data_IF_168966346742
#
_entry.id   IF_168966346742
#
_cell.length_a   1.000
_cell.length_b   1.000
_cell.length_c   1.000
_cell.angle_alpha   90.00
_cell.angle_beta   90.00
_cell.angle_gamma   90.00
#
_symmetry.space_group_name_H-M   'P 1'
#
loop_
_entity.id
_entity.type
_entity.pdbx_description
1 polymer ?
#
# COMPACT_ATOMS: atom_id res chain seq x y z
N UNK A 1 11.15 -15.55 6.24
CA UNK A 1 10.81 -14.89 6.49
C UNK A 1 10.19 -13.67 7.19
N UNK A 2 9.92 -14.68 8.61
CA UNK A 2 9.98 -13.81 9.75
C UNK A 2 11.29 -12.17 9.85
N UNK A 3 10.82 -11.21 10.57
CA UNK A 3 11.41 -10.48 10.97
C UNK A 3 11.19 -9.23 9.64
N UNK A 4 10.91 -9.42 8.47
CA UNK A 4 10.99 -8.20 7.16
C UNK A 4 10.17 -7.38 6.94
N UNK A 5 8.73 -8.34 7.31
CA UNK A 5 7.60 -7.08 7.72
C UNK A 5 6.86 -7.51 8.91
N UNK A 6 6.01 -7.14 9.71
CA UNK A 6 5.21 -7.00 11.07
C UNK A 6 3.42 -6.85 11.20
N UNK A 7 2.73 -7.65 11.11
CA UNK A 7 1.50 -7.14 10.98
C UNK A 7 1.51 -6.47 12.44
N UNK A 8 1.64 -6.04 13.37
CA UNK A 8 2.09 -5.01 14.12
C UNK A 8 1.83 -3.48 13.92
N UNK A 9 2.98 -3.55 12.61
CA UNK A 9 2.91 -1.79 12.07
C UNK A 9 2.06 -1.42 10.73
N UNK A 10 0.99 -2.24 10.24
CA UNK A 10 0.37 -2.66 9.30
C UNK A 10 -1.03 -2.24 10.58
N UNK A 11 -1.56 -3.09 11.58
CA UNK A 11 -1.88 -2.50 12.69
C UNK A 11 -1.95 -0.93 13.19
N UNK A 12 -1.12 -0.90 13.30
CA UNK A 12 -0.58 1.06 13.64
C UNK A 12 -0.94 1.58 12.59
N UNK A 13 -0.40 1.65 11.42
CA UNK A 13 -1.31 2.45 10.28
C UNK A 13 -2.77 2.48 10.13
N UNK A 14 -3.36 1.34 10.60
CA UNK A 14 -5.07 1.27 10.36
C UNK A 14 -5.60 1.78 11.13
N UNK A 15 -4.52 1.63 12.68
CA UNK A 15 -5.47 2.88 13.83
C UNK A 15 -4.69 4.08 13.44
N UNK A 16 -3.79 4.87 12.90
CA UNK A 16 -3.79 6.03 12.72
C UNK A 16 -5.12 6.65 12.11
N UNK A 17 -5.32 5.73 10.54
CA UNK A 17 -6.01 6.09 9.54
C UNK A 17 -7.21 6.34 10.08
N UNK A 18 -8.00 5.50 11.09
CA UNK A 18 -9.06 4.92 11.69
C UNK A 18 -9.07 6.16 13.14
N UNK A 19 -8.01 7.14 13.57
CA UNK A 19 -7.95 7.72 14.41
C UNK A 19 -8.38 9.15 14.06
N UNK A 20 -8.23 10.42 15.21
CA UNK A 20 -8.51 11.47 14.96
C UNK A 20 -9.69 12.29 14.45
N UNK A 21 -11.19 11.77 15.52
CA UNK A 21 -12.40 11.79 15.05
C UNK A 21 -12.40 11.39 13.56
N UNK A 22 -12.14 10.01 12.94
CA UNK A 22 -12.06 9.43 11.56
C UNK A 22 -11.66 10.77 10.32
N UNK A 23 -10.63 11.47 10.96
CA UNK A 23 -10.16 12.94 9.87
C UNK A 23 -10.20 12.13 8.28
N UNK A 24 -8.94 10.54 8.22
CA UNK A 24 -9.19 10.34 6.95
C UNK A 24 -10.36 9.93 6.39
N UNK A 25 -11.30 9.40 7.39
CA UNK A 25 -12.19 8.69 6.31
C UNK A 25 -13.59 10.25 5.86
N UNK A 26 -13.09 11.48 7.15
CA UNK A 26 -14.25 12.30 6.71
C UNK A 26 -13.96 13.42 5.46
N UNK A 27 -12.05 13.67 5.38
CA UNK A 27 -11.59 14.24 4.20
C UNK A 27 -11.58 13.42 2.86
N UNK A 28 -11.42 12.10 3.09
CA UNK A 28 -11.37 11.21 1.52
C UNK A 28 -12.45 10.67 1.34
N UNK A 29 -14.01 10.45 1.91
CA UNK A 29 -14.72 9.99 1.89
C UNK A 29 -15.26 10.52 0.35
N UNK A 30 -15.47 11.37 -0.03
CA UNK A 30 -15.85 12.80 -1.07
C UNK A 30 -14.36 13.77 -1.06
N UNK A 31 -13.59 12.91 -2.01
CA UNK A 31 -12.15 14.18 -2.46
C UNK A 31 -12.18 13.89 -3.84
N UNK A 32 -12.59 15.16 -4.52
CA UNK A 32 -12.93 15.35 -5.70
C UNK A 32 -13.80 14.62 -6.55
N UNK A 33 -15.07 14.38 -6.46
CA UNK A 33 -16.13 13.23 -6.61
C UNK A 33 -15.78 12.08 -6.46
N UNK A 34 -14.66 11.54 -5.65
CA UNK A 34 -13.85 10.22 -5.82
C UNK A 34 -14.20 9.78 -3.65
N UNK A 35 -14.09 8.97 -3.63
CA UNK A 35 -14.49 8.36 -2.54
C UNK A 35 -12.87 7.51 -2.52
N UNK A 36 -11.71 7.75 -2.27
CA UNK A 36 -10.66 7.80 -2.29
C UNK A 36 -10.30 6.89 -0.78
N UNK A 37 -11.55 7.20 -0.01
CA UNK A 37 -11.54 6.40 1.53
C UNK A 37 -10.93 4.77 1.05
N UNK A 38 -12.17 4.35 0.16
CA UNK A 38 -12.60 3.25 -0.01
C UNK A 38 -11.25 2.36 -0.76
N UNK A 39 -10.12 3.43 -1.21
CA UNK A 39 -8.78 3.08 -2.20
C UNK A 39 -8.06 2.34 -0.71
N UNK A 40 -7.85 3.65 0.31
CA UNK A 40 -7.26 3.68 1.01
C UNK A 40 -7.45 2.07 2.07
N UNK A 41 -8.67 1.63 2.32
CA UNK A 41 -9.33 0.62 3.36
C UNK A 41 -8.81 -0.56 1.97
N UNK A 42 -9.23 -0.33 0.76
CA UNK A 42 -8.39 -1.74 0.21
C UNK A 42 -7.17 -1.98 0.08
N UNK A 43 -6.23 -1.11 0.04
CA UNK A 43 -5.05 -1.02 0.30
C UNK A 43 -4.61 -1.72 1.37
N UNK A 44 -4.66 -1.16 2.57
CA UNK A 44 -4.40 -1.67 3.93
C UNK A 44 -5.21 -3.17 4.05
N UNK A 45 -6.14 -3.52 3.39
CA UNK A 45 -6.78 -5.13 3.53
C UNK A 45 -5.94 -5.73 2.93
N UNK A 46 -5.34 -5.53 1.50
CA UNK A 46 -4.19 -6.13 1.00
C UNK A 46 -3.34 -6.00 1.54
N UNK A 47 -2.45 -5.27 2.03
CA UNK A 47 -1.08 -5.44 2.92
C UNK A 47 -1.57 -6.14 3.95
N UNK A 48 -2.39 -5.48 4.89
CA UNK A 48 -2.74 -6.83 6.16
C UNK A 48 -2.75 -8.27 5.69
N UNK A 49 -3.04 -8.96 4.29
CA UNK A 49 -3.79 -10.34 4.27
C UNK A 49 -1.77 -10.88 3.90
N UNK A 50 -1.13 -9.96 2.98
CA UNK A 50 -0.01 -10.17 2.62
C UNK A 50 0.82 -10.48 3.67
N UNK A 51 1.09 -9.24 4.76
CA UNK A 51 2.00 -9.45 5.38
C UNK A 51 1.64 -10.71 6.82
N UNK A 52 0.08 -10.89 7.14
CA UNK A 52 0.20 -12.16 7.80
C UNK A 52 0.70 -13.73 6.81
N UNK A 53 0.19 -13.49 6.08
CA UNK A 53 0.63 -14.44 5.24
C UNK A 53 2.28 -15.07 4.84
N UNK A 54 2.97 -13.94 5.11
CA UNK A 54 4.71 -13.51 4.88
C UNK A 54 5.25 -13.97 6.20
N UNK A 55 4.53 -13.76 7.31
CA UNK A 55 4.92 -13.67 8.80
C UNK A 55 4.86 -15.22 8.96
N UNK A 56 3.49 -15.92 8.46
CA UNK A 56 3.51 -17.15 9.28
C UNK A 56 3.52 -18.07 8.10
N UNK A 57 4.14 -17.97 7.15
CA UNK A 57 5.07 -18.70 6.06
C UNK A 57 6.01 -20.21 6.61
N UNK A 58 5.46 -20.92 6.17
CA UNK A 58 6.32 -21.77 5.85
C UNK A 58 7.74 -22.17 6.20
N UNK A 59 8.90 -22.54 5.92
CA UNK A 59 10.08 -22.56 5.48
C UNK A 59 10.05 -22.99 4.27
N UNK A 60 11.31 -23.15 3.48
CA UNK A 60 10.81 -23.46 1.86
C UNK A 60 11.25 -24.99 1.69
N UNK A 61 9.98 -25.98 1.14
CA UNK A 61 10.05 -26.85 0.81
C UNK A 61 11.79 -27.54 0.35
N UNK A 62 11.84 -29.31 0.50
CA UNK A 62 12.69 -29.51 0.07
C UNK A 62 12.23 -29.77 -1.72
N UNK A 63 10.88 -30.61 -2.18
CA UNK A 63 10.23 -30.33 -3.02
C UNK A 63 10.42 -29.33 -4.00
N UNK A 64 11.52 -29.15 -4.98
CA UNK A 64 11.24 -28.24 -5.45
C UNK A 64 9.66 -27.65 -6.33
N UNK A 65 8.70 -28.52 -6.60
CA UNK A 65 7.43 -27.94 -7.16
C UNK A 65 6.90 -27.30 -6.21
N UNK A 66 6.46 -27.76 -5.04
CA UNK A 66 6.17 -27.13 -3.55
C UNK A 66 6.97 -25.66 -3.66
N UNK A 67 8.36 -25.98 -3.81
CA UNK A 67 9.16 -24.68 -3.10
C UNK A 67 9.17 -23.98 -4.14
N UNK A 68 9.00 -23.51 -5.94
CA UNK A 68 8.32 -22.87 -6.92
C UNK A 68 6.92 -22.31 -6.60
N UNK A 69 5.94 -23.08 -6.19
CA UNK A 69 4.60 -22.71 -5.79
C UNK A 69 4.69 -21.35 -4.65
N UNK A 70 5.37 -21.76 -3.49
CA UNK A 70 5.87 -21.13 -2.72
C UNK A 70 6.58 -19.80 -2.88
N UNK A 71 7.45 -19.73 -3.69
CA UNK A 71 8.52 -18.50 -4.00
C UNK A 71 7.12 -17.44 -4.83
N UNK A 72 6.27 -18.13 -5.65
CA UNK A 72 5.46 -17.48 -6.57
C UNK A 72 4.21 -16.94 -5.49
N UNK A 73 4.05 -17.24 -4.42
CA UNK A 73 3.34 -17.13 -3.29
C UNK A 73 3.72 -15.75 -2.90
N UNK A 74 5.17 -15.82 -2.04
CA UNK A 74 6.03 -14.72 -1.76
C UNK A 74 6.02 -13.71 -3.11
N UNK A 75 6.44 -13.96 -4.30
CA UNK A 75 6.70 -12.59 -5.53
C UNK A 75 5.01 -11.98 -5.36
N UNK A 76 3.87 -12.53 -4.99
CA UNK A 76 2.92 -12.24 -5.48
C UNK A 76 2.23 -11.51 -4.03
N UNK A 77 2.59 -11.94 -2.72
CA UNK A 77 2.53 -11.06 -1.92
C UNK A 77 3.26 -9.63 -1.62
N UNK A 78 4.38 -9.55 -1.84
CA UNK A 78 4.95 -8.52 -2.49
C UNK A 78 4.99 -8.01 -3.27
N UNK A 79 4.29 -8.55 -4.63
CA UNK A 79 3.59 -7.32 -5.63
C UNK A 79 2.09 -6.83 -4.79
N UNK A 80 1.34 -7.39 -4.00
CA UNK A 80 0.24 -7.00 -3.70
C UNK A 80 0.56 -5.85 -2.51
N UNK A 81 1.55 -5.77 -1.41
CA UNK A 81 2.41 -5.18 -0.74
C UNK A 81 2.34 -3.78 -1.85
N UNK A 82 3.69 -3.96 -2.52
CA UNK A 82 3.82 -2.82 -3.41
C UNK A 82 2.78 -1.66 -4.07
N UNK A 83 1.81 -2.20 -4.50
CA UNK A 83 0.84 -1.80 -5.23
C UNK A 83 0.20 -1.22 -4.10
N UNK A 84 -0.66 -1.86 -3.30
CA UNK A 84 -1.28 -0.95 -2.52
C UNK A 84 -0.36 -0.04 -1.44
N UNK A 85 0.82 0.17 -1.34
CA UNK A 85 1.58 0.91 -0.90
C UNK A 85 1.96 2.17 -2.00
N UNK A 86 1.65 2.04 -2.90
CA UNK A 86 1.58 2.85 -4.16
C UNK A 86 0.67 3.77 -4.40
N UNK A 87 -0.90 3.16 -4.07
CA UNK A 87 -1.67 3.50 -4.18
C UNK A 87 -2.25 4.49 -2.84
N UNK A 88 -1.78 3.77 -1.74
CA UNK A 88 -1.59 5.01 -0.70
C UNK A 88 -0.72 6.30 -1.05
N UNK A 89 0.30 6.24 -1.34
CA UNK A 89 1.14 7.23 -1.60
C UNK A 89 0.72 8.32 -2.37
N UNK A 90 0.09 7.67 -3.47
CA UNK A 90 -1.01 8.09 -4.41
C UNK A 90 -2.30 8.91 -3.57
N UNK A 91 -2.55 8.59 -2.51
CA UNK A 91 -3.69 9.78 -2.11
C UNK A 91 -2.89 10.21 -1.14
N UNK A 92 -2.38 10.15 -0.05
CA UNK A 92 -1.78 10.97 0.86
C UNK A 92 -0.38 12.01 0.69
N UNK A 93 0.03 11.58 -0.44
CA UNK A 93 1.68 12.11 -1.11
C UNK A 93 1.28 13.11 -1.53
N UNK A 94 1.25 14.54 -1.86
CA UNK A 94 1.45 15.51 -2.87
C UNK A 94 2.00 15.28 -4.43
N UNK A 95 3.32 14.71 -3.97
CA UNK A 95 4.02 14.53 -5.44
C UNK A 95 3.16 13.39 -5.92
N UNK A 96 3.10 12.48 -6.74
CA UNK A 96 2.34 12.08 -7.38
C UNK A 96 3.05 10.83 -8.52
N UNK A 97 4.33 11.32 -8.96
CA UNK A 97 5.42 10.56 -9.07
C UNK A 97 5.65 9.13 -8.56
N UNK A 98 6.15 8.09 -8.80
CA UNK A 98 6.26 6.63 -7.68
C UNK A 98 7.58 7.08 -7.43
N UNK A 99 7.49 7.01 -5.96
CA UNK A 99 8.53 7.36 -4.89
C UNK A 99 9.48 6.45 -5.26
N UNK A 100 9.94 4.85 -5.78
CA UNK A 100 10.66 4.44 -6.04
C UNK A 100 11.29 3.93 -7.24
N UNK A 101 11.26 5.59 -8.15
CA UNK A 101 11.21 5.44 -9.70
C UNK A 101 12.64 5.44 -10.19
N UNK A 102 13.26 4.73 -10.76
CA UNK A 102 15.06 4.89 -11.09
C UNK A 102 15.63 4.23 -10.23
N UNK A 103 15.22 3.25 -9.11
CA UNK A 103 15.99 3.07 -8.14
C UNK A 103 16.91 1.68 -8.57
N UNK A 104 18.16 1.39 -8.11
CA UNK A 104 18.82 0.52 -8.54
C UNK A 104 19.67 -0.18 -7.35
N UNK A 105 18.25 -0.44 -6.32
CA UNK A 105 19.12 -0.86 -4.76
C UNK A 105 19.07 -2.56 -4.60
N UNK A 106 18.01 -2.31 -5.05
CA UNK A 106 17.64 -4.35 -4.22
C UNK A 106 18.35 -5.67 -5.50
N UNK A 107 18.62 -5.23 -6.58
CA UNK A 107 18.71 -6.37 -7.48
C UNK A 107 20.17 -6.41 -8.29
N UNK A 108 21.17 -7.01 -7.56
CA UNK A 108 22.57 -6.42 -8.17
C UNK A 108 22.98 -7.34 -9.26
N UNK A 109 22.71 -8.50 -9.62
CA UNK A 109 23.01 -9.17 -10.98
C UNK A 109 22.33 -9.64 -11.47
N UNK A 110 21.44 -8.76 -12.05
CA UNK A 110 20.20 -8.16 -12.98
C UNK A 110 20.48 -8.41 -14.24
N UNK A 111 19.74 -9.31 -15.27
CA UNK A 111 19.45 -9.85 -16.43
C UNK A 111 19.65 -8.68 -17.50
N UNK A 112 19.33 -7.84 -17.25
CA UNK A 112 18.47 -6.71 -17.67
C UNK A 112 18.92 -5.40 -17.59
N UNK A 113 20.21 -4.49 -17.47
CA UNK A 113 21.39 -3.88 -16.88
C UNK A 113 19.95 -2.34 -16.48
N UNK A 114 19.24 -2.20 -17.87
CA UNK A 114 18.51 -0.64 -17.92
C UNK A 114 17.85 -0.53 -17.19
N UNK A 115 16.87 -1.61 -16.70
CA UNK A 115 15.99 -1.86 -15.63
C UNK A 115 16.02 -1.65 -14.45
N UNK A 116 15.37 -0.71 -13.85
CA UNK A 116 15.13 -0.12 -12.82
C UNK A 116 14.59 -1.43 -11.07
N UNK A 117 14.31 -1.54 -10.31
CA UNK A 117 13.96 -2.00 -9.42
C UNK A 117 12.68 -2.38 -9.80
N UNK A 118 11.88 -1.46 -9.60
CA UNK A 118 10.64 -1.55 -9.94
C UNK A 118 9.89 -2.33 -10.96
N UNK A 119 10.58 -2.21 -12.06
CA UNK A 119 10.35 -3.06 -13.74
C UNK A 119 11.11 -4.40 -13.48
N UNK A 120 13.01 -4.56 -12.78
CA UNK A 120 13.08 -5.86 -12.81
C UNK A 120 12.53 -6.43 -11.65
N UNK A 121 11.93 -6.26 -10.81
CA UNK A 121 10.68 -7.24 -10.54
C UNK A 121 9.38 -7.52 -10.92
N UNK A 122 8.95 -7.04 -11.75
CA UNK A 122 8.00 -7.41 -12.56
C UNK A 122 8.38 -8.11 -13.58
N UNK A 123 9.74 -7.88 -14.46
CA UNK A 123 10.53 -9.14 -15.09
C UNK A 123 10.50 -10.39 -14.28
N UNK A 124 10.93 -10.34 -12.58
CA UNK A 124 10.93 -11.58 -11.76
C UNK A 124 9.28 -11.71 -11.49
N UNK A 125 8.51 -11.89 -11.63
CA UNK A 125 7.35 -11.81 -11.52
C UNK A 125 6.30 -12.65 -12.64
N UNK A 126 6.86 -11.75 -13.66
CA UNK A 126 6.77 -12.77 -14.89
C UNK A 126 7.01 -13.93 -15.33
N UNK A 127 8.61 -14.04 -15.13
CA UNK A 127 9.25 -15.11 -15.50
C UNK A 127 9.08 -16.89 -13.90
N UNK A 128 8.69 -15.81 -13.02
CA UNK A 128 8.45 -16.89 -11.84
C UNK A 128 7.43 -17.06 -11.48
N UNK A 129 6.15 -16.61 -12.41
CA UNK A 129 4.76 -17.37 -12.54
C UNK A 129 3.51 -16.56 -12.92
N UNK A 130 3.83 -15.29 -12.95
CA UNK A 130 2.37 -14.64 -13.37
C UNK A 130 2.29 -14.95 -15.20
N UNK A 131 3.28 -14.75 -16.14
CA UNK A 131 3.04 -14.81 -17.35
C UNK A 131 4.63 -15.43 -17.73
N UNK A 132 5.54 -16.72 -17.44
CA UNK A 132 5.94 -17.38 -17.93
C UNK A 132 5.97 -17.77 -19.90
N UNK A 133 5.11 -17.80 -19.85
CA UNK A 133 5.15 -18.17 -21.47
C UNK A 133 4.41 -17.10 -22.48
N UNK A 134 4.25 -15.69 -21.67
CA UNK A 134 4.41 -14.50 -22.75
C UNK A 134 5.41 -13.29 -22.38
N UNK A 135 6.35 -13.19 -22.23
CA UNK A 135 7.49 -12.41 -21.84
C UNK A 135 7.62 -11.59 -22.97
N UNK A 136 7.21 -10.06 -22.93
CA UNK A 136 7.38 -9.43 -24.46
C UNK A 136 8.74 -8.73 -23.94
N UNK A 137 9.47 -8.77 -25.04
CA UNK A 137 10.84 -7.82 -25.36
C UNK A 137 10.40 -7.18 -26.37
N UNK A 138 11.22 -5.91 -26.11
CA UNK A 138 11.37 -5.36 -27.27
C UNK A 138 11.65 -5.85 -28.86
N UNK A 139 10.82 -5.84 -29.77
CA UNK A 139 10.60 -6.59 -30.96
C UNK A 139 10.96 -7.75 -30.77
N UNK A 140 10.83 -8.89 -29.81
CA UNK A 140 11.04 -10.47 -29.38
C UNK A 140 9.87 -10.80 -29.13
N UNK A 141 10.03 -12.09 -28.60
CA UNK A 141 8.93 -12.73 -27.73
C UNK A 141 10.39 -13.70 -26.49
N UNK A 142 9.76 -13.87 -25.59
CA UNK A 142 10.56 -15.13 -25.04
C UNK A 142 9.54 -15.98 -23.94
N UNK A 143 9.88 -17.14 -23.44
CA UNK A 143 9.26 -17.81 -22.99
C UNK A 143 10.13 -18.18 -21.44
N UNK A 144 9.41 -18.56 -20.37
CA UNK A 144 10.18 -18.83 -19.06
C UNK A 144 9.81 -20.02 -19.21
N UNK A 145 11.04 -21.19 -18.62
CA UNK A 145 10.96 -22.65 -18.20
C UNK A 145 10.04 -23.11 -17.09
N UNK A 146 10.01 -23.79 -16.54
CA UNK A 146 9.73 -24.21 -15.04
C UNK A 146 10.81 -23.78 -13.89
N UNK A 147 10.54 -23.04 -13.07
CA UNK A 147 12.00 -22.62 -12.07
C UNK A 147 12.34 -24.09 -11.18
N UNK A 148 13.80 -24.19 -11.48
CA UNK A 148 14.22 -24.96 -11.16
C UNK A 148 15.84 -24.50 -10.07
N UNK A 149 16.63 -25.54 -9.59
CA UNK A 149 17.44 -25.63 -8.66
C UNK A 149 18.82 -24.46 -9.39
N UNK A 150 18.98 -23.63 -8.97
CA UNK A 150 20.53 -22.97 -9.38
C UNK A 150 21.49 -23.70 -9.32
N UNK A 151 22.06 -24.29 -10.40
CA UNK A 151 23.11 -25.13 -10.63
C UNK A 151 24.72 -24.84 -10.69
N UNK A 152 25.18 -23.43 -10.67
CA UNK A 152 26.07 -22.50 -10.29
C UNK A 152 25.89 -21.92 -9.13
N UNK A 153 25.29 -22.01 -7.98
CA UNK A 153 24.86 -21.53 -6.36
C UNK A 153 24.97 -19.93 -6.78
N UNK A 154 24.60 -19.42 -8.25
CA UNK A 154 24.11 -17.81 -7.83
C UNK A 154 22.99 -17.55 -7.76
N UNK A 155 22.08 -18.30 -7.31
CA UNK A 155 20.63 -17.66 -6.91
C UNK A 155 19.91 -18.82 -6.28
N UNK A 156 18.67 -18.75 -5.97
CA UNK A 156 17.94 -20.05 -5.15
C UNK A 156 17.21 -20.67 -5.70
N UNK A 157 16.35 -20.35 -6.95
CA UNK A 157 15.83 -20.54 -8.28
C UNK A 157 16.37 -20.11 -9.76
N UNK A 158 16.35 -20.69 -10.76
CA UNK A 158 16.44 -20.25 -11.94
C UNK A 158 15.67 -20.31 -12.75
N UNK A 159 15.64 -19.66 -14.18
CA UNK A 159 14.74 -20.25 -15.14
C UNK A 159 15.49 -19.75 -16.27
N UNK A 160 15.20 -20.93 -17.55
CA UNK A 160 15.83 -20.63 -18.64
C UNK A 160 14.60 -19.53 -19.49
N UNK A 161 15.25 -18.52 -20.40
CA UNK A 161 14.30 -17.69 -20.81
C UNK A 161 14.51 -17.99 -22.60
N UNK A 162 13.59 -19.05 -23.10
CA UNK A 162 13.88 -19.50 -24.24
C UNK A 162 13.58 -18.32 -25.79
N UNK A 163 14.30 -18.03 -26.35
CA UNK A 163 14.00 -17.49 -27.80
C UNK A 163 13.19 -17.73 -28.46
N UNK A 164 12.11 -16.52 -28.63
CA UNK A 164 11.31 -17.29 -30.29
C UNK A 164 11.79 -16.87 -31.36
N UNK A 165 13.23 -16.03 -31.75
CA UNK A 165 13.57 -15.91 -32.58
C UNK A 165 14.53 -17.17 -33.11
N UNK A 166 14.62 -17.31 -34.14
CA UNK A 166 15.71 -18.83 -34.77
C UNK A 166 17.21 -17.98 -34.45
N UNK A 167 18.08 -19.13 -34.17
CA UNK A 167 19.34 -18.24 -33.95
C UNK A 167 20.00 -17.48 -32.90
N UNK A 168 18.93 -16.94 -32.03
CA UNK A 168 19.16 -16.03 -30.95
C UNK A 168 19.40 -16.89 -29.23
N UNK A 169 20.13 -16.63 -28.87
CA UNK A 169 20.85 -17.32 -27.18
C UNK A 169 19.51 -17.41 -26.54
N UNK A 170 19.48 -18.59 -25.70
CA UNK A 170 18.94 -18.33 -24.62
C UNK A 170 19.13 -17.69 -23.39
N UNK A 171 18.33 -17.12 -22.78
CA UNK A 171 18.98 -16.69 -21.43
C UNK A 171 18.44 -17.50 -20.30
N UNK A 172 19.36 -17.26 -19.21
CA UNK A 172 19.24 -17.68 -17.75
C UNK A 172 19.27 -16.50 -16.79
N UNK A 173 17.88 -16.23 -15.80
CA UNK A 173 17.43 -15.77 -14.70
C UNK A 173 17.57 -16.47 -13.88
N UNK A 174 18.45 -15.29 -12.97
CA UNK A 174 18.72 -16.28 -11.43
C UNK A 174 17.47 -15.68 -10.28
N UNK A 175 17.18 -16.24 -9.60
CA UNK A 175 16.32 -15.21 -8.31
C UNK A 175 17.22 -15.41 -7.11
N UNK A 176 17.43 -14.29 -6.36
CA UNK A 176 18.04 -14.28 -4.94
C UNK A 176 16.54 -13.96 -3.93
N UNK A 177 16.20 -14.91 -3.01
CA UNK A 177 15.54 -14.61 -2.53
C UNK A 177 15.32 -13.40 -1.43
N UNK A 178 16.87 -13.40 -1.01
CA UNK A 178 16.91 -12.19 -0.35
C UNK A 178 16.81 -10.53 -0.84
N UNK A 179 17.08 -10.39 -2.07
CA UNK A 179 17.05 -9.67 -3.19
C UNK A 179 15.31 -9.32 -3.25
N UNK A 180 14.84 -10.11 -3.18
CA UNK A 180 12.97 -10.02 -2.74
C UNK A 180 12.54 -9.40 -1.30
N UNK A 181 12.89 -10.35 -0.37
CA UNK A 181 12.92 -9.41 1.06
C UNK A 181 13.68 -8.46 1.34
N UNK A 182 14.60 -7.74 0.44
CA UNK A 182 15.20 -6.78 0.48
C UNK A 182 14.03 -5.09 -0.35
N UNK A 183 13.48 -6.00 -1.36
CA UNK A 183 12.82 -4.96 -2.00
C UNK A 183 11.51 -4.98 -1.39
N UNK A 184 11.13 -5.50 -0.74
CA UNK A 184 9.99 -5.72 0.45
C UNK A 184 10.23 -4.52 1.15
N UNK A 185 11.12 -5.22 2.18
CA UNK A 185 11.33 -3.95 3.19
C UNK A 185 11.67 -3.03 2.99
N UNK A 186 12.23 -2.29 1.58
CA UNK A 186 12.20 -1.02 1.79
C UNK A 186 10.49 -0.30 1.47
N UNK A 187 10.07 -1.00 0.55
CA UNK A 187 8.31 -0.86 0.27
C UNK A 187 7.70 -0.56 1.60
N UNK A 188 7.65 -1.93 2.62
CA UNK A 188 6.78 -1.53 3.47
C UNK A 188 7.46 -0.64 4.57
N UNK A 189 8.64 -0.30 4.83
CA UNK A 189 9.35 0.88 5.57
C UNK A 189 8.22 2.38 4.87
N UNK A 190 8.19 1.67 3.61
CA UNK A 190 7.87 3.40 3.33
C UNK A 190 6.00 3.60 4.03
N UNK A 191 5.76 2.97 4.81
CA UNK A 191 4.67 2.95 5.43
C UNK A 191 4.84 4.23 6.52
N UNK A 192 5.70 3.72 7.02
CA UNK A 192 6.42 5.41 7.95
C UNK A 192 6.21 6.80 7.22
N UNK A 193 6.59 6.74 6.15
CA UNK A 193 6.90 7.95 5.52
C UNK A 193 5.30 8.63 4.92
N UNK A 194 4.13 7.84 5.01
CA UNK A 194 2.89 8.21 4.68
C UNK A 194 2.37 8.23 6.35
N UNK A 195 2.28 7.56 7.24
CA UNK A 195 2.24 7.53 8.36
C UNK A 195 2.39 9.38 8.65
N UNK A 196 3.67 9.37 8.46
CA UNK A 196 4.00 11.02 9.13
C UNK A 196 3.22 12.00 8.17
N UNK A 197 3.20 11.76 7.36
CA UNK A 197 2.62 12.93 6.46
C UNK A 197 0.80 12.79 6.91
N UNK A 198 -0.10 11.51 7.02
CA UNK A 198 -1.17 11.61 7.40
C UNK A 198 -1.79 12.67 8.52
N UNK A 199 -0.34 12.48 9.86
CA UNK A 199 -0.46 13.26 10.89
C UNK A 199 0.00 14.39 10.91
N UNK A 200 0.80 15.13 9.94
CA UNK A 200 1.11 16.44 9.13
C UNK A 200 -0.14 16.88 8.46
N UNK A 201 -0.84 16.10 7.69
CA UNK A 201 -2.05 16.42 7.02
C UNK A 201 -3.26 16.74 8.18
N UNK A 202 -3.52 16.38 8.90
CA UNK A 202 -3.97 16.80 10.25
C UNK A 202 -3.83 17.92 11.03
N UNK A 203 -2.45 17.97 11.46
CA UNK A 203 -2.48 19.20 12.43
C UNK A 203 -2.03 20.47 11.27
N UNK A 204 -2.21 20.35 9.61
CA UNK A 204 -2.24 21.34 8.85
C UNK A 204 -3.70 21.86 8.99
N UNK A 205 -4.59 20.60 8.92
CA UNK A 205 -6.17 20.24 8.78
C UNK A 205 -6.80 21.94 10.17
N UNK A 206 -6.14 21.02 11.25
CA UNK A 206 -6.52 21.75 12.36
C UNK A 206 -5.99 22.78 12.75
N UNK A 207 -4.83 23.62 12.11
CA UNK A 207 -4.61 24.98 12.04
C UNK A 207 -5.02 26.16 10.81
N UNK A 208 -6.14 25.09 9.99
CA UNK A 208 -6.57 25.48 8.85
C UNK A 208 -7.98 25.95 9.75
N UNK A 209 -8.93 25.43 10.45
CA UNK A 209 -10.03 25.28 11.14
C UNK A 209 -9.77 26.02 12.49
N UNK A 210 -8.55 26.61 13.22
CA UNK A 210 -8.50 27.09 14.28
C UNK A 210 -8.23 28.76 13.87
N UNK A 211 -8.72 29.09 12.51
CA UNK A 211 -8.75 30.40 12.35
C UNK A 211 -10.21 30.83 11.62
N UNK A 212 -11.02 30.07 11.78
CA UNK A 212 -12.40 29.92 10.80
C UNK A 212 -13.14 30.61 12.33
N UNK A 213 -13.58 31.51 12.49
CA UNK A 213 -14.27 31.80 13.74
C UNK A 213 -15.68 31.22 13.84
N UNK A 214 -16.25 30.53 15.08
CA UNK A 214 -17.41 30.05 15.49
C UNK A 214 -18.42 31.90 15.39
N UNK A 215 -19.54 31.63 14.67
CA UNK A 215 -19.91 32.41 14.77
C UNK A 215 -20.89 32.43 16.01
N UNK A 216 -20.76 33.67 16.65
CA UNK A 216 -21.70 33.44 17.87
C UNK A 216 -23.67 34.56 18.10
N UNK A 217 -23.56 33.79 18.40
CA UNK A 217 -25.54 34.29 18.46
C UNK A 217 -26.24 34.32 19.93
N UNK A 218 -26.82 35.68 20.20
CA UNK A 218 -27.29 35.87 21.31
C UNK A 218 -28.36 35.14 22.35
N UNK A 219 -29.23 34.32 21.19
CA UNK A 219 -29.99 33.75 21.74
C UNK A 219 -29.42 31.63 21.51
N UNK A 220 -29.40 31.50 22.62
CA UNK A 220 -28.93 29.73 23.19
C UNK A 220 -29.33 29.10 21.65
N UNK A 221 -30.31 28.23 21.56
CA UNK A 221 -31.36 27.37 20.66
C UNK A 221 -30.51 27.93 19.46
N UNK A 222 -30.59 29.07 18.73
CA UNK A 222 -29.72 29.59 17.68
C UNK A 222 -28.27 29.18 17.47
N UNK A 223 -27.25 29.52 18.44
CA UNK A 223 -26.59 29.06 19.00
C UNK A 223 -26.15 27.70 18.82
N UNK A 224 -26.69 26.69 18.89
CA UNK A 224 -26.82 25.42 19.12
C UNK A 224 -26.88 24.87 17.48
N UNK A 225 -27.93 25.49 16.92
CA UNK A 225 -27.84 25.47 15.52
C UNK A 225 -26.81 25.62 14.57
N UNK A 226 -25.92 26.76 15.11
CA UNK A 226 -24.39 27.53 14.50
C UNK A 226 -23.40 26.34 14.93
N UNK A 227 -23.83 25.52 16.25
CA UNK A 227 -22.75 24.59 16.66
C UNK A 227 -23.19 23.54 15.80
N UNK A 228 -24.26 22.90 15.64
CA UNK A 228 -24.39 21.89 14.83
C UNK A 228 -23.63 21.83 13.33
N UNK A 229 -24.25 23.13 12.76
CA UNK A 229 -23.38 23.03 11.40
C UNK A 229 -22.06 23.26 11.25
N UNK A 230 -20.94 23.61 12.26
CA UNK A 230 -19.78 24.06 12.28
C UNK A 230 -19.18 22.57 12.70
N UNK A 231 -19.67 21.59 13.50
CA UNK A 231 -19.51 20.47 13.92
C UNK A 231 -19.56 19.03 12.56
N UNK A 232 -20.66 19.90 11.79
CA UNK A 232 -20.56 18.70 10.00
C UNK A 232 -19.35 19.12 9.41
N UNK A 233 -19.23 20.76 9.58
CA UNK A 233 -17.70 21.05 8.87
C UNK A 233 -16.40 20.72 9.37
N UNK A 234 -16.33 20.00 11.07
CA UNK A 234 -15.44 19.92 11.47
C UNK A 234 -15.01 18.41 12.28
N UNK A 235 -15.37 17.86 11.30
CA UNK A 235 -14.66 16.28 11.51
C UNK A 235 -16.18 15.45 11.77
N UNK A 236 -17.46 16.18 11.54
CA UNK A 236 -18.47 15.06 11.40
C UNK A 236 -18.97 14.31 12.87
N UNK A 237 -18.27 15.33 14.13
CA UNK A 237 -18.31 13.68 15.02
C UNK A 237 -19.18 13.39 15.87
N UNK A 238 -19.45 12.19 15.99
CA UNK A 238 -20.36 11.99 16.37
C UNK A 238 -21.09 11.87 18.07
N UNK A 239 -19.78 12.18 18.72
CA UNK A 239 -19.61 12.62 20.23
C UNK A 239 -20.51 13.80 20.40
N UNK A 240 -19.93 15.15 19.59
CA UNK A 240 -20.40 16.40 19.83
C UNK A 240 -21.65 16.61 18.87
N UNK A 241 -22.32 15.73 17.88
CA UNK A 241 -23.50 15.99 17.19
C UNK A 241 -24.14 15.13 18.17
N UNK A 242 -24.14 14.20 19.06
CA UNK A 242 -24.85 13.92 20.10
C UNK A 242 -25.22 14.53 20.97
N UNK A 243 -24.54 15.26 21.92
CA UNK A 243 -24.14 16.26 22.76
C UNK A 243 -24.95 17.56 22.36
N UNK A 244 -25.08 17.84 21.11
CA UNK A 244 -25.52 19.10 20.64
C UNK A 244 -26.97 18.54 20.09
N UNK A 245 -27.12 17.42 19.77
CA UNK A 245 -28.56 17.62 19.46
C UNK A 245 -29.79 17.23 21.02
N UNK A 246 -29.10 16.33 21.76
CA UNK A 246 -30.10 16.37 23.29
C UNK A 246 -29.73 17.94 23.95
N UNK A 247 -29.28 18.98 23.64
CA UNK A 247 -29.26 20.24 24.05
C UNK A 247 -30.13 20.65 23.50
N UNK A 248 -30.26 21.02 21.77
CA UNK A 248 -31.28 21.23 21.09
C UNK A 248 -32.36 20.59 21.61
N UNK A 249 -33.08 19.66 21.23
CA UNK A 249 -34.31 18.91 22.29
C UNK A 249 -34.62 19.36 23.15
N UNK A 250 -33.39 20.00 24.33
CA UNK A 250 -34.09 20.43 25.66
C UNK A 250 -34.57 21.63 25.59
N UNK A 251 -33.89 22.65 24.72
CA UNK A 251 -33.95 24.15 24.56
C UNK A 251 -35.41 24.16 23.77
N UNK A 252 -36.01 22.91 22.92
CA UNK A 252 -36.94 23.05 22.32
C UNK A 252 -38.42 22.71 23.14
N UNK A 253 -38.13 21.79 23.99
CA UNK A 253 -39.10 21.82 24.90
C UNK A 253 -40.22 22.86 25.47
N UNK A 254 -41.20 22.97 25.08
CA UNK A 254 -42.25 24.15 25.58
C UNK A 254 -42.51 23.31 26.81
N UNK A 255 -42.11 24.54 27.97
CA UNK A 255 -42.23 24.43 29.85
C UNK A 255 -43.78 24.51 29.71
N UNK A 256 -44.47 23.73 29.66
CA UNK A 256 -46.45 23.79 30.30
C UNK A 256 -46.62 23.98 31.25
#
# INVERSE_FOLDING_TARGET
>A
MRNVVSDDKISDFRDLVNSNSSFVYQIYKDKGGKNLFNLVCSAMDWISVSVRHLENAPEFDKNIDSRCMQVYSLISSIDLIFESIKQLHRVFITDKKDPFYGEKKCFKDRLFANEDDNNYFKTIRACFGAHPVNLNQENSKRFASWPFQSHFNTGDLSVHLYSRDVGKEDLTLNLNINELLEFLRIRYEYLDVIADRIETLFVEYQHKLSKEKIETKLDPLEQLYVLRTESEKRLDNDYYNGEIDDLIMIFEAEVT
#
